data_IF_042896675118
#
_entry.id   IF_042896675118
#
_cell.length_a   1.000
_cell.length_b   1.000
_cell.length_c   1.000
_cell.angle_alpha   90.00
_cell.angle_beta   90.00
_cell.angle_gamma   90.00
#
_symmetry.space_group_name_H-M   'P 1'
#
loop_
_entity.id
_entity.type
_entity.pdbx_description
1 polymer ?
#
# COMPACT_ATOMS: atom_id res chain seq x y z
N UNK A 1 10.34 -33.90 5.56
CA UNK A 1 10.61 -33.59 4.32
C UNK A 1 10.22 -32.74 3.75
N UNK A 2 8.95 -31.92 3.47
CA UNK A 2 8.73 -31.34 2.94
C UNK A 2 9.64 -30.13 3.10
N UNK A 3 9.29 -29.52 3.98
CA UNK A 3 9.54 -28.18 4.70
C UNK A 3 11.31 -28.04 5.37
N UNK A 4 12.01 -29.35 4.83
CA UNK A 4 13.22 -29.60 4.36
C UNK A 4 13.77 -28.95 3.36
N UNK A 5 12.88 -29.76 2.29
CA UNK A 5 13.01 -29.56 0.50
C UNK A 5 12.53 -27.97 0.28
N UNK A 6 11.54 -27.33 0.93
CA UNK A 6 11.42 -25.57 0.46
C UNK A 6 12.22 -24.78 1.09
N UNK A 7 13.19 -25.22 2.41
CA UNK A 7 13.99 -24.25 2.39
C UNK A 7 15.44 -24.70 2.10
N UNK A 8 15.69 -25.80 1.07
CA UNK A 8 16.39 -25.79 0.30
C UNK A 8 15.96 -25.22 -1.21
N UNK A 9 15.20 -24.82 -1.20
CA UNK A 9 14.60 -23.82 -2.62
C UNK A 9 14.84 -25.27 -3.58
N UNK A 10 14.24 -26.62 -3.10
CA UNK A 10 14.23 -27.52 -4.14
C UNK A 10 12.68 -28.17 -4.51
N UNK A 11 12.82 -27.10 -5.97
CA UNK A 11 11.31 -26.62 -6.73
C UNK A 11 10.88 -28.13 -6.75
N UNK A 12 11.71 -29.09 -7.39
CA UNK A 12 10.98 -29.91 -8.16
C UNK A 12 10.93 -31.17 -6.73
N UNK A 13 11.99 -31.37 -5.84
CA UNK A 13 11.42 -32.26 -4.63
C UNK A 13 10.09 -31.86 -4.07
N UNK A 14 9.79 -30.49 -4.20
CA UNK A 14 8.49 -29.65 -3.58
C UNK A 14 7.74 -30.52 -4.55
N UNK A 15 7.37 -30.77 -6.02
CA UNK A 15 6.39 -30.58 -6.81
C UNK A 15 6.03 -32.20 -6.10
N UNK A 16 7.39 -32.97 -6.09
CA UNK A 16 7.01 -34.29 -6.10
C UNK A 16 6.52 -34.58 -5.16
N UNK A 17 6.65 -34.21 -3.53
CA UNK A 17 5.87 -34.20 -2.62
C UNK A 17 4.79 -34.14 -2.73
N UNK A 18 4.14 -32.29 -2.78
CA UNK A 18 2.72 -31.92 -3.44
C UNK A 18 2.10 -33.13 -3.81
N UNK A 19 2.80 -33.16 -5.13
CA UNK A 19 1.92 -34.34 -6.19
C UNK A 19 1.53 -35.82 -5.51
N UNK A 20 2.70 -36.08 -4.80
CA UNK A 20 2.04 -37.56 -3.45
C UNK A 20 1.60 -37.23 -2.81
N UNK A 21 0.66 -36.30 -2.59
CA UNK A 21 -0.53 -35.87 -1.54
C UNK A 21 0.25 -35.11 -0.71
N UNK A 22 1.25 -34.76 -0.57
CA UNK A 22 1.61 -34.14 0.65
C UNK A 22 0.85 -32.53 1.22
N UNK A 23 0.39 -32.62 2.49
CA UNK A 23 -0.45 -31.33 2.46
C UNK A 23 0.72 -30.26 3.01
N UNK A 24 -0.15 -29.43 1.59
CA UNK A 24 1.08 -27.90 2.05
C UNK A 24 0.39 -27.17 2.78
N UNK A 25 -0.68 -27.19 3.48
CA UNK A 25 -0.70 -26.67 4.88
C UNK A 25 -1.14 -27.26 6.33
N UNK A 26 -0.12 -28.47 6.35
CA UNK A 26 0.75 -28.70 7.40
C UNK A 26 1.81 -27.94 8.03
N UNK A 27 1.57 -27.85 9.16
CA UNK A 27 1.67 -26.87 9.97
C UNK A 27 3.61 -27.98 10.96
N UNK A 28 4.29 -27.37 11.23
CA UNK A 28 5.89 -28.11 11.55
C UNK A 28 5.48 -28.06 13.57
N UNK A 29 5.83 -28.89 14.28
CA UNK A 29 5.59 -28.40 15.48
C UNK A 29 5.95 -27.76 16.32
N UNK A 30 7.76 -27.23 15.50
CA UNK A 30 8.63 -26.20 16.86
C UNK A 30 7.65 -24.74 16.63
N UNK A 31 7.22 -24.38 15.57
CA UNK A 31 6.82 -23.14 15.13
C UNK A 31 5.75 -22.13 14.52
N UNK A 32 5.02 -23.71 14.36
CA UNK A 32 3.67 -23.99 13.62
C UNK A 32 3.54 -23.35 12.37
N UNK A 33 4.92 -23.09 11.86
CA UNK A 33 4.65 -22.54 10.14
C UNK A 33 4.23 -23.59 8.98
N UNK A 34 3.76 -23.60 8.57
CA UNK A 34 3.43 -24.05 7.11
C UNK A 34 4.67 -23.90 6.02
N UNK A 35 4.26 -24.52 4.91
CA UNK A 35 4.85 -24.59 3.80
C UNK A 35 5.72 -22.87 3.66
N UNK A 36 4.57 -22.34 3.40
CA UNK A 36 4.56 -21.31 2.47
C UNK A 36 5.57 -20.02 4.03
N UNK A 37 5.53 -20.30 5.33
CA UNK A 37 6.27 -19.68 5.95
C UNK A 37 7.51 -20.10 6.13
N UNK A 38 7.91 -21.42 5.96
CA UNK A 38 9.15 -21.51 5.94
C UNK A 38 9.96 -20.98 4.21
N UNK A 39 9.52 -20.67 3.34
CA UNK A 39 9.41 -20.41 1.95
C UNK A 39 10.23 -18.93 2.14
N UNK A 40 10.02 -18.08 3.66
CA UNK A 40 10.49 -17.13 3.21
C UNK A 40 11.63 -17.23 3.81
N UNK A 41 12.13 -18.71 4.66
CA UNK A 41 13.49 -18.80 4.51
C UNK A 41 14.30 -19.82 3.47
N UNK A 42 13.67 -19.86 2.17
CA UNK A 42 14.21 -20.77 1.59
C UNK A 42 15.71 -20.50 0.93
N UNK A 43 16.89 -20.75 0.81
CA UNK A 43 18.35 -20.55 0.47
C UNK A 43 18.00 -20.37 -0.82
N UNK A 44 17.58 -20.85 -1.74
CA UNK A 44 17.69 -20.42 -3.27
C UNK A 44 15.71 -20.48 -3.31
N UNK A 45 15.72 -19.93 -4.80
CA UNK A 45 14.29 -19.94 -5.59
C UNK A 45 13.51 -19.57 -4.94
N UNK A 46 13.57 -18.76 -3.61
CA UNK A 46 12.47 -18.22 -2.88
C UNK A 46 11.47 -17.48 -3.29
N UNK A 47 11.41 -17.02 -4.43
CA UNK A 47 10.05 -16.24 -4.97
C UNK A 47 9.24 -17.30 -5.94
N UNK A 48 10.01 -18.38 -6.67
CA UNK A 48 9.73 -19.55 -7.42
C UNK A 48 8.76 -20.28 -6.40
N UNK A 49 9.47 -20.62 -5.23
CA UNK A 49 9.36 -21.33 -3.96
C UNK A 49 7.72 -20.99 -3.69
N UNK A 50 7.55 -19.71 -3.08
CA UNK A 50 6.63 -18.64 -2.35
C UNK A 50 5.17 -18.85 -4.35
N UNK A 51 5.91 -19.21 -5.34
CA UNK A 51 4.88 -19.05 -5.93
C UNK A 51 4.38 -20.22 -6.42
N UNK A 52 5.22 -20.96 -6.03
CA UNK A 52 4.90 -22.83 -6.34
C UNK A 52 3.77 -23.02 -5.02
N UNK A 53 3.45 -23.11 -3.94
CA UNK A 53 3.08 -23.27 -2.78
C UNK A 53 2.07 -22.91 -2.74
N UNK A 54 1.52 -21.55 -3.48
CA UNK A 54 0.66 -20.53 -3.57
C UNK A 54 -0.33 -21.07 -4.63
N UNK A 55 0.41 -21.90 -5.79
CA UNK A 55 0.01 -22.59 -7.01
C UNK A 55 -1.05 -23.63 -6.53
N UNK A 56 -0.41 -24.22 -5.35
CA UNK A 56 -0.83 -25.74 -4.82
C UNK A 56 -1.84 -25.72 -3.87
N UNK A 57 -3.00 -24.59 -3.51
CA UNK A 57 -3.54 -24.03 -2.20
C UNK A 57 -2.88 -23.92 -0.94
N UNK A 58 -1.67 -23.07 -0.89
CA UNK A 58 -1.19 -22.75 0.35
C UNK A 58 -2.11 -21.61 0.85
N UNK A 59 -2.65 -21.77 1.79
CA UNK A 59 -3.34 -20.79 3.12
C UNK A 59 -2.26 -19.33 3.03
N UNK A 60 -2.38 -18.46 2.78
CA UNK A 60 -1.68 -16.95 2.59
C UNK A 60 -1.96 -16.55 4.00
N UNK A 61 -3.27 -16.74 4.55
CA UNK A 61 -3.88 -16.46 6.24
C UNK A 61 -3.48 -17.08 7.24
N UNK A 62 -2.87 -18.30 6.93
CA UNK A 62 -2.62 -19.44 8.25
C UNK A 62 -1.99 -18.15 8.24
N UNK A 63 -1.50 -18.69 10.01
CA UNK A 63 -0.69 -17.48 11.13
C UNK A 63 0.03 -18.86 11.92
N UNK A 64 1.38 -18.77 11.61
CA UNK A 64 2.47 -19.54 12.76
C UNK A 64 2.27 -19.10 14.06
N UNK A 65 3.03 -19.52 15.49
CA UNK A 65 2.95 -19.65 16.81
C UNK A 65 2.96 -17.76 17.29
N UNK A 66 3.68 -16.86 15.96
CA UNK A 66 3.95 -15.63 16.47
C UNK A 66 2.81 -14.88 16.05
N UNK A 67 2.01 -15.45 15.78
CA UNK A 67 0.29 -14.88 15.13
C UNK A 67 0.96 -14.02 13.85
N UNK A 68 1.63 -14.49 12.85
CA UNK A 68 2.02 -13.78 11.79
C UNK A 68 1.57 -14.71 10.51
N UNK A 69 1.24 -14.42 9.20
CA UNK A 69 1.19 -14.31 7.95
C UNK A 69 2.68 -14.86 7.60
N UNK A 70 2.73 -15.47 6.43
CA UNK A 70 4.06 -15.31 5.75
C UNK A 70 4.50 -14.34 5.14
N UNK A 71 3.50 -13.49 4.89
CA UNK A 71 3.89 -12.24 4.00
C UNK A 71 4.16 -11.22 5.07
N UNK A 72 3.62 -11.02 6.84
CA UNK A 72 4.48 -9.95 7.83
C UNK A 72 5.32 -11.13 8.51
N UNK A 73 5.76 -11.98 8.12
CA UNK A 73 6.97 -12.72 8.87
C UNK A 73 8.11 -12.42 8.11
N UNK A 74 7.92 -11.98 6.30
CA UNK A 74 9.03 -11.50 5.41
C UNK A 74 9.12 -10.26 6.19
N UNK A 75 7.98 -9.32 6.42
CA UNK A 75 8.33 -8.17 6.64
C UNK A 75 9.37 -7.78 7.94
N UNK A 76 8.99 -8.44 9.06
CA UNK A 76 9.59 -8.74 10.18
C UNK A 76 10.92 -8.88 9.98
N UNK A 77 11.41 -9.89 8.75
CA UNK A 77 12.85 -10.19 8.83
C UNK A 77 13.34 -9.21 7.57
N UNK A 78 12.78 -8.14 7.20
CA UNK A 78 13.52 -7.36 6.63
C UNK A 78 13.34 -7.81 4.74
N UNK A 79 12.54 -8.45 4.62
CA UNK A 79 12.41 -9.37 3.42
C UNK A 79 11.57 -8.56 2.41
N UNK A 80 11.26 -7.27 2.24
CA UNK A 80 10.23 -6.68 1.27
C UNK A 80 10.33 -7.13 -0.37
N UNK A 81 11.02 -7.66 -1.01
CA UNK A 81 11.26 -8.39 -2.12
C UNK A 81 9.70 -9.83 -1.62
N UNK A 82 10.07 -10.79 -0.96
CA UNK A 82 9.45 -11.60 -0.72
C UNK A 82 7.65 -11.68 -0.22
N UNK A 83 8.26 -10.27 0.71
CA UNK A 83 6.86 -9.75 1.20
C UNK A 83 5.90 -9.40 -0.17
N UNK A 84 6.19 -8.73 -0.97
CA UNK A 84 5.85 -8.07 -2.27
C UNK A 84 5.20 -9.24 -3.53
N UNK A 85 6.22 -10.09 -3.00
CA UNK A 85 5.56 -11.77 -4.45
C UNK A 85 4.84 -12.38 -3.46
N UNK A 86 4.62 -12.37 -1.57
CA UNK A 86 3.73 -13.27 -1.41
C UNK A 86 2.17 -12.27 -1.39
N UNK A 87 2.36 -11.34 -1.43
CA UNK A 87 0.82 -9.97 -1.39
C UNK A 87 0.25 -10.12 -3.26
N UNK A 88 1.29 -10.11 -4.00
CA UNK A 88 1.07 -10.90 -5.36
C UNK A 88 0.47 -11.97 -5.21
N UNK A 89 1.20 -13.06 -5.35
CA UNK A 89 0.39 -14.21 -5.48
C UNK A 89 -0.92 -14.97 -5.15
N UNK A 90 -0.98 -14.15 -3.35
CA UNK A 90 -2.19 -14.26 -2.66
C UNK A 90 -3.74 -13.46 -3.28
N UNK A 91 -2.75 -12.30 -4.24
CA UNK A 91 -4.13 -11.69 -4.75
C UNK A 91 -4.04 -11.75 -6.21
N UNK A 92 -3.34 -12.17 -6.69
CA UNK A 92 -3.20 -12.10 -8.30
C UNK A 92 -4.93 -12.85 -8.56
N UNK A 93 -5.50 -13.98 -7.96
CA UNK A 93 -6.62 -14.70 -8.51
C UNK A 93 -7.91 -13.96 -8.09
N UNK A 94 -7.90 -12.63 -6.59
CA UNK A 94 -8.53 -12.33 -6.51
C UNK A 94 -9.38 -10.88 -7.05
N UNK A 95 -10.74 -10.74 -7.05
CA UNK A 95 -11.52 -9.68 -7.32
C UNK A 95 -10.58 -8.71 -6.88
N UNK A 96 -10.28 -7.37 -6.84
CA UNK A 96 -9.97 -6.29 -6.19
C UNK A 96 -10.58 -5.76 -5.01
N UNK A 97 -11.33 -5.48 -4.92
CA UNK A 97 -12.31 -5.42 -3.80
C UNK A 97 -11.94 -6.55 -2.78
N UNK A 98 -11.84 -7.66 -3.35
CA UNK A 98 -11.67 -8.94 -2.15
C UNK A 98 -10.14 -8.87 -1.67
N UNK A 99 -9.12 -8.22 -2.57
CA UNK A 99 -7.81 -8.32 -2.08
C UNK A 99 -7.78 -6.66 -1.00
N UNK A 100 -8.17 -5.87 -1.74
CA UNK A 100 -8.59 -4.60 -0.62
C UNK A 100 -8.38 -4.49 0.98
N UNK A 101 -9.85 -5.68 0.77
CA UNK A 101 -10.55 -6.36 2.18
C UNK A 101 -10.06 -6.76 2.99
N UNK A 102 -9.03 -7.77 2.34
CA UNK A 102 -8.18 -8.84 3.28
C UNK A 102 -7.29 -7.88 3.33
N UNK A 103 -6.57 -7.42 2.93
CA UNK A 103 -5.13 -6.71 3.46
C UNK A 103 -5.58 -5.27 4.59
N UNK A 104 -6.46 -4.15 4.66
CA UNK A 104 -7.38 -3.70 5.45
C UNK A 104 -7.34 -4.84 6.33
N UNK A 105 -7.84 -5.78 6.43
CA UNK A 105 -8.69 -6.34 7.57
C UNK A 105 -6.92 -6.69 8.48
N UNK A 106 -6.28 -6.87 7.59
CA UNK A 106 -5.01 -7.37 8.48
C UNK A 106 -4.12 -6.15 8.89
N UNK A 107 -4.29 -4.93 8.55
CA UNK A 107 -4.19 -3.92 9.31
C UNK A 107 -2.80 -3.44 9.13
N UNK A 108 -2.29 -4.06 8.75
CA UNK A 108 -0.14 -3.95 7.82
C UNK A 108 -0.29 -3.17 6.91
N UNK A 109 0.30 -1.36 7.34
CA UNK A 109 0.03 -0.50 6.02
C UNK A 109 0.93 -1.24 5.05
N UNK A 110 1.95 -1.56 5.52
CA UNK A 110 3.46 -1.76 4.24
C UNK A 110 2.81 -2.83 3.35
N UNK A 111 2.16 -3.82 4.03
CA UNK A 111 1.15 -4.79 2.85
C UNK A 111 0.76 -4.20 2.25
N UNK A 112 -0.31 -3.33 2.37
CA UNK A 112 -1.40 -2.22 2.08
C UNK A 112 -0.90 -2.08 0.67
N UNK A 113 0.13 -1.00 1.01
CA UNK A 113 0.96 -0.23 0.26
C UNK A 113 1.54 -1.46 -0.72
N UNK A 114 2.11 -2.27 -0.64
CA UNK A 114 2.20 -3.43 -1.58
C UNK A 114 1.56 -3.60 -2.71
N UNK A 115 0.29 -3.90 -2.14
CA UNK A 115 -1.01 -4.08 -2.70
C UNK A 115 -1.32 -3.02 -3.76
N UNK A 116 -1.52 -1.91 -3.13
CA UNK A 116 -1.57 -0.57 -4.22
C UNK A 116 -0.51 -0.84 -5.29
N UNK A 117 0.75 -0.85 -5.41
CA UNK A 117 1.77 -0.73 -6.26
C UNK A 117 1.41 -1.54 -7.24
N UNK A 118 1.16 -3.30 -6.41
CA UNK A 118 0.90 -4.11 -7.82
C UNK A 118 -0.34 -3.75 -8.75
N UNK A 119 -1.29 -3.66 -7.97
CA UNK A 119 -2.74 -3.37 -8.79
C UNK A 119 -2.62 -1.76 -9.61
N UNK A 120 -2.27 -1.05 -9.46
CA UNK A 120 -2.07 -0.06 -10.60
C UNK A 120 -3.17 0.35 -11.15
N UNK A 121 -4.01 0.78 -10.21
CA UNK A 121 -5.10 0.97 -10.95
C UNK A 121 -5.59 2.65 -10.73
N UNK A 122 -6.44 2.54 -11.64
CA UNK A 122 -6.72 4.75 -12.13
C UNK A 122 -7.33 4.66 -10.15
N UNK A 123 -6.46 6.12 -9.97
CA UNK A 123 -6.77 6.48 -8.65
C UNK A 123 -8.47 6.61 -8.18
N UNK A 124 -9.56 6.46 -9.13
CA UNK A 124 -10.58 6.75 -9.02
C UNK A 124 -11.34 5.60 -8.26
N UNK A 125 -10.58 4.51 -9.56
CA UNK A 125 -11.30 2.91 -9.17
C UNK A 125 -10.52 2.87 -7.86
N UNK A 126 -9.34 3.07 -7.53
CA UNK A 126 -8.71 2.13 -6.39
C UNK A 126 -9.82 3.05 -5.39
N UNK A 127 -9.83 4.47 -5.39
CA UNK A 127 -10.49 4.90 -4.18
C UNK A 127 -12.01 3.87 -3.83
N UNK A 128 -12.71 4.29 -5.37
CA UNK A 128 -13.55 3.59 -4.87
C UNK A 128 -13.84 1.71 -4.69
N UNK A 129 -12.55 1.21 -4.44
CA UNK A 129 -12.65 -0.19 -4.40
C UNK A 129 -12.43 -0.36 -2.86
N UNK A 130 -11.22 1.00 -2.48
CA UNK A 130 -11.01 1.41 -1.22
C UNK A 130 -12.10 1.50 -0.44
N UNK A 131 -12.91 2.58 -0.72
CA UNK A 131 -13.78 2.91 0.56
C UNK A 131 -15.05 1.60 0.23
N UNK A 132 -15.48 0.80 -0.96
CA UNK A 132 -16.21 0.07 -0.68
C UNK A 132 -16.18 -0.64 0.32
N UNK A 133 -14.48 -1.71 0.24
CA UNK A 133 -14.35 -2.64 1.30
C UNK A 133 -14.25 -2.02 2.51
N UNK A 134 -13.38 -0.85 2.85
CA UNK A 134 -13.52 -0.01 4.10
C UNK A 134 -15.10 -0.25 4.34
N UNK A 135 -15.86 0.25 4.01
CA UNK A 135 -17.85 0.88 4.48
C UNK A 135 -18.06 -0.73 4.44
N UNK A 136 -17.98 -1.64 3.72
CA UNK A 136 -17.92 -3.05 4.27
C UNK A 136 -17.82 -3.99 5.88
N UNK A 137 -16.51 -3.15 6.15
CA UNK A 137 -15.60 -3.63 7.02
C UNK A 137 -16.40 -3.21 8.07
N UNK A 138 -16.90 -1.66 8.19
CA UNK A 138 -17.75 -0.76 9.31
C UNK A 138 -18.50 -1.38 9.40
N UNK A 139 -19.23 -1.97 8.34
CA UNK A 139 -20.48 -2.49 8.78
C UNK A 139 -21.03 -3.34 8.79
N UNK A 140 -19.80 -4.32 8.96
CA UNK A 140 -19.96 -6.06 9.89
C UNK A 140 -18.94 -5.48 11.26
N UNK A 141 -18.99 -4.40 11.55
CA UNK A 141 -18.58 -3.87 12.65
C UNK A 141 -16.84 -4.77 13.18
N UNK A 142 -16.09 -4.54 12.07
CA UNK A 142 -14.85 -5.23 12.56
C UNK A 142 -13.56 -4.75 12.73
N UNK A 143 -12.83 -4.71 13.99
CA UNK A 143 -12.40 -4.03 14.50
C UNK A 143 -10.79 -3.65 13.27
N UNK A 144 -10.51 -2.66 13.15
CA UNK A 144 -9.04 -2.10 12.41
C UNK A 144 -8.45 -1.50 13.47
N UNK A 145 -6.67 -1.88 13.22
CA UNK A 145 -6.10 -1.12 13.91
C UNK A 145 -5.96 0.13 13.46
N UNK A 146 -5.53 1.03 14.54
CA UNK A 146 -5.92 2.24 14.54
C UNK A 146 -4.85 3.09 13.09
N UNK A 147 -3.52 2.31 13.04
CA UNK A 147 -3.05 3.32 12.11
C UNK A 147 -3.40 3.10 10.44
N UNK A 148 -4.17 2.15 10.11
CA UNK A 148 -4.78 1.58 9.21
C UNK A 148 -6.11 2.51 8.68
N UNK A 149 -7.22 2.50 9.97
CA UNK A 149 -8.03 3.47 9.90
C UNK A 149 -7.79 5.12 9.82
N UNK A 150 -6.63 5.09 10.51
CA UNK A 150 -6.29 6.88 10.66
C UNK A 150 -5.84 7.34 9.02
N UNK A 151 -5.03 5.86 8.44
CA UNK A 151 -4.39 6.44 7.00
C UNK A 151 -5.92 6.04 5.78
N UNK A 152 -7.19 5.18 5.99
CA UNK A 152 -7.76 5.32 5.37
C UNK A 152 -9.10 6.32 5.92
N UNK A 153 -9.21 6.89 6.56
CA UNK A 153 -10.19 8.28 6.93
C UNK A 153 -9.22 9.18 6.26
N UNK A 154 -8.16 9.38 6.17
CA UNK A 154 -7.39 10.36 5.21
C UNK A 154 -7.47 10.40 3.93
N UNK A 155 -6.96 9.22 3.65
CA UNK A 155 -7.40 8.99 1.81
C UNK A 155 -8.51 9.21 1.40
N UNK A 156 -9.62 8.82 1.99
CA UNK A 156 -11.17 9.21 2.30
C UNK A 156 -11.81 10.96 2.39
N UNK A 157 -11.45 10.95 3.04
CA UNK A 157 -11.31 12.63 3.88
C UNK A 157 -10.92 13.34 2.20
N UNK A 158 -9.75 12.67 2.16
CA UNK A 158 -9.30 13.62 0.52
C UNK A 158 -9.60 13.80 -0.41
N UNK A 159 -10.53 12.31 -0.62
CA UNK A 159 -11.49 11.87 -2.08
C UNK A 159 -13.13 12.13 -0.97
N UNK A 160 -13.36 12.44 -0.35
CA UNK A 160 -14.63 12.91 -0.43
C UNK A 160 -15.05 14.41 -0.71
N UNK A 161 -13.62 14.93 -0.24
CA UNK A 161 -13.14 16.68 -0.88
C UNK A 161 -13.24 17.22 -1.87
N UNK A 162 -12.66 15.69 -3.04
CA UNK A 162 -12.41 15.76 -4.29
C UNK A 162 -14.18 15.76 -4.85
N UNK A 163 -14.40 14.59 -4.60
CA UNK A 163 -15.64 14.24 -4.91
C UNK A 163 -16.83 15.52 -5.58
N UNK A 164 -17.06 16.52 -3.61
CA UNK A 164 -17.67 17.57 -3.70
C UNK A 164 -17.24 18.83 -4.39
N UNK A 165 -16.00 18.56 -4.84
CA UNK A 165 -15.73 19.83 -5.98
C UNK A 165 -15.72 19.23 -7.19
N UNK A 166 -15.65 18.21 -7.61
CA UNK A 166 -15.50 17.82 -9.30
C UNK A 166 -17.14 17.49 -9.89
N UNK A 167 -18.36 17.68 -9.11
CA UNK A 167 -19.49 17.20 -9.82
C UNK A 167 -20.38 18.53 -9.95
N UNK A 168 -19.59 19.56 -8.96
CA UNK A 168 -19.85 21.13 -9.66
C UNK A 168 -18.92 21.37 -11.27
N UNK A 169 -18.22 20.33 -11.38
CA UNK A 169 -17.84 20.99 -13.09
C UNK A 169 -16.86 20.38 -13.72
N UNK A 170 -17.75 20.29 -15.39
CA UNK A 170 -16.88 18.87 -16.05
C UNK A 170 -16.00 19.31 -16.85
N UNK A 171 -15.70 18.29 -17.61
CA UNK A 171 -14.38 18.16 -17.70
C UNK A 171 -13.91 18.74 -18.30
N UNK A 172 -13.75 20.18 -19.07
CA UNK A 172 -13.26 21.21 -19.86
C UNK A 172 -13.13 21.76 -18.82
N UNK A 173 -13.85 22.23 -17.49
CA UNK A 173 -13.20 22.94 -16.17
C UNK A 173 -12.30 22.11 -15.60
N UNK A 174 -11.87 21.01 -15.60
CA UNK A 174 -10.66 20.12 -15.28
C UNK A 174 -9.28 20.59 -15.19
N UNK A 175 -9.33 21.18 -16.94
CA UNK A 175 -7.68 21.72 -16.87
C UNK A 175 -7.65 23.46 -16.48
N UNK A 176 -8.50 24.01 -16.56
CA UNK A 176 -8.71 25.30 -16.08
C UNK A 176 -8.29 25.39 -14.54
N UNK A 177 -9.03 24.50 -13.79
CA UNK A 177 -9.17 24.34 -12.48
C UNK A 177 -7.26 23.69 -12.00
N UNK A 178 -6.87 22.75 -12.74
CA UNK A 178 -5.65 22.80 -12.78
C UNK A 178 -4.40 23.59 -12.72
N UNK A 179 -4.71 24.62 -13.89
CA UNK A 179 -3.84 25.70 -14.04
C UNK A 179 -4.02 26.61 -12.87
N UNK A 180 -5.69 27.31 -12.53
CA UNK A 180 -5.58 27.66 -11.24
C UNK A 180 -5.33 27.48 -10.34
N UNK A 181 -4.88 25.86 -9.74
CA UNK A 181 -4.27 25.37 -8.92
C UNK A 181 -3.11 25.55 -9.02
N UNK A 182 -2.08 25.35 -9.70
CA UNK A 182 -0.59 25.35 -10.25
C UNK A 182 -0.53 27.32 -9.63
N UNK A 183 -1.39 28.17 -10.55
CA UNK A 183 -1.47 29.26 -10.14
C UNK A 183 -1.38 29.68 -8.28
N UNK A 184 -2.35 28.94 -7.99
CA UNK A 184 -2.44 29.41 -6.54
C UNK A 184 -1.09 28.59 -5.72
N UNK A 185 -0.74 27.46 -6.11
CA UNK A 185 0.74 27.09 -5.21
C UNK A 185 1.90 27.88 -5.56
N UNK A 186 1.78 28.68 -6.51
CA UNK A 186 2.88 29.53 -6.91
C UNK A 186 3.20 30.89 -6.55
N UNK A 187 1.66 31.45 -5.89
CA UNK A 187 1.15 32.68 -5.26
C UNK A 187 1.89 32.54 -4.06
N UNK A 188 1.37 31.14 -3.13
CA UNK A 188 1.15 30.84 -1.80
C UNK A 188 2.59 30.58 -1.54
N UNK A 189 3.37 30.14 -2.49
CA UNK A 189 5.08 29.54 -2.39
C UNK A 189 5.66 31.34 -2.33
N UNK A 190 5.22 32.41 -3.43
CA UNK A 190 5.99 33.38 -3.25
C UNK A 190 5.71 34.26 -2.22
N UNK A 191 4.56 34.14 -1.56
CA UNK A 191 4.19 35.31 -0.19
C UNK A 191 5.04 34.29 0.62
N UNK A 192 4.96 33.13 1.19
CA UNK A 192 6.11 32.35 1.72
C UNK A 192 7.52 32.79 2.04
N UNK A 193 7.80 32.92 0.59
CA UNK A 193 9.20 32.92 0.88
C UNK A 193 9.47 34.48 0.56
N UNK A 194 8.30 35.75 0.65
CA UNK A 194 8.87 36.60 0.69
C UNK A 194 7.99 37.76 1.98
N UNK A 195 7.37 36.27 2.52
CA UNK A 195 6.67 36.94 3.83
C UNK A 195 7.59 36.37 5.27
N UNK A 196 8.21 35.33 5.46
CA UNK A 196 8.75 34.78 5.94
C UNK A 196 10.29 34.34 5.91
N UNK A 197 11.57 34.58 6.84
CA UNK A 197 12.58 34.58 6.79
C UNK A 197 13.25 32.90 6.41
N UNK A 198 13.52 32.54 5.73
CA UNK A 198 14.06 31.21 5.72
C UNK A 198 14.90 30.90 7.37
N UNK A 199 15.55 31.61 7.67
CA UNK A 199 16.58 31.37 9.23
C UNK A 199 16.32 31.51 10.19
N UNK A 200 14.94 31.68 10.26
CA UNK A 200 14.20 32.00 11.73
C UNK A 200 12.55 31.50 11.78
N UNK A 201 12.38 29.97 12.02
CA UNK A 201 11.33 29.45 11.88
C UNK A 201 10.47 29.58 13.13
N UNK A 202 10.75 30.50 14.29
CA UNK A 202 10.30 30.70 15.70
C UNK A 202 9.15 31.57 15.14
N UNK A 203 8.57 32.54 13.77
CA UNK A 203 7.54 33.20 13.40
C UNK A 203 6.45 31.99 12.90
N UNK A 204 6.41 31.16 12.92
CA UNK A 204 5.29 30.26 12.02
C UNK A 204 4.05 30.33 12.84
N UNK A 205 3.41 31.28 12.34
CA UNK A 205 1.73 31.61 12.75
C UNK A 205 1.55 30.65 11.99
N UNK A 206 -0.53 31.06 12.38
CA UNK A 206 -1.54 30.05 11.59
C UNK A 206 -1.64 30.60 10.45
N UNK A 207 -1.11 31.76 9.77
CA UNK A 207 -1.30 31.92 8.71
C UNK A 207 -0.09 31.17 7.34
N UNK A 208 0.98 30.80 8.10
CA UNK A 208 2.29 29.80 7.68
C UNK A 208 1.24 28.58 7.15
N UNK A 209 1.06 27.79 8.59
CA UNK A 209 0.30 26.70 8.03
C UNK A 209 -0.46 26.50 7.45
N UNK A 210 -1.85 27.76 7.45
CA UNK A 210 -2.45 27.51 6.51
C UNK A 210 -2.24 27.71 5.35
N UNK A 211 -1.49 28.80 5.03
CA UNK A 211 -0.61 28.52 3.18
C UNK A 211 0.02 27.27 3.01
N UNK A 212 0.83 26.84 3.74
CA UNK A 212 1.39 25.52 3.85
C UNK A 212 0.25 24.30 3.32
N UNK A 213 -0.14 24.13 4.53
CA UNK A 213 -1.39 23.04 3.70
C UNK A 213 -2.23 22.87 2.84
N UNK A 214 -2.65 24.43 2.43
CA UNK A 214 -3.11 24.38 0.78
C UNK A 214 -2.37 24.18 -0.08
N UNK A 215 -0.70 24.98 0.05
CA UNK A 215 -0.05 24.49 -1.24
C UNK A 215 0.13 22.91 -1.27
N UNK A 216 0.38 22.24 -0.28
CA UNK A 216 0.63 20.21 -0.14
C UNK A 216 -0.87 19.83 -0.54
N UNK A 217 -2.07 20.57 -0.23
CA UNK A 217 -3.44 19.74 -1.26
C UNK A 217 -3.59 20.14 -2.54
N UNK A 218 -2.88 21.22 -2.83
CA UNK A 218 -3.20 21.45 -4.31
C UNK A 218 -1.65 20.99 -4.91
N UNK A 219 -0.27 20.72 -4.07
CA UNK A 219 0.95 19.89 -4.93
C UNK A 219 -0.02 18.93 -4.90
N UNK A 220 -0.39 18.00 -4.31
CA UNK A 220 -0.94 16.84 -4.33
C UNK A 220 -2.20 16.29 -5.53
N UNK A 221 -2.73 17.36 -5.54
CA UNK A 221 -4.07 17.53 -6.60
C UNK A 221 -3.04 17.24 -8.32
N UNK A 222 -1.67 18.36 -8.34
CA UNK A 222 -1.20 18.37 -9.65
C UNK A 222 -0.54 17.11 -10.03
N UNK A 223 0.11 16.43 -9.19
CA UNK A 223 0.69 15.55 -8.93
C UNK A 223 -0.11 14.09 -9.10
N UNK A 224 -1.14 14.28 -9.22
CA UNK A 224 -1.90 13.07 -9.51
C UNK A 224 -2.75 13.03 -10.40
N UNK A 225 -2.50 14.56 -11.18
CA UNK A 225 -3.05 14.30 -12.94
C UNK A 225 -2.01 13.97 -13.74
N UNK A 226 -0.72 14.69 -13.40
CA UNK A 226 0.25 14.53 -13.88
C UNK A 226 1.70 13.73 -13.10
N UNK A 227 1.47 12.41 -13.25
CA UNK A 227 2.35 11.19 -12.76
C UNK A 227 3.82 11.20 -13.51
N UNK A 228 3.72 12.26 -14.28
CA UNK A 228 5.30 12.37 -15.16
C UNK A 228 5.85 13.78 -14.90
N UNK A 229 5.61 14.71 -14.03
CA UNK A 229 6.39 15.78 -13.87
C UNK A 229 7.33 15.53 -13.05
N UNK A 230 8.89 15.94 -12.88
CA UNK A 230 9.83 15.51 -12.51
C UNK A 230 9.97 16.63 -11.03
N UNK A 231 9.33 15.80 -10.13
CA UNK A 231 8.91 16.42 -8.75
C UNK A 231 10.23 16.33 -7.87
N UNK A 232 11.15 15.62 -8.15
CA UNK A 232 12.85 15.87 -7.39
C UNK A 232 12.75 17.12 -8.00
N UNK A 233 12.88 18.56 -8.49
CA UNK A 233 12.96 19.11 -8.93
C UNK A 233 12.31 20.68 -8.18
N UNK A 234 10.59 19.84 -7.68
CA UNK A 234 9.79 20.85 -7.25
C UNK A 234 10.25 21.02 -5.90
N UNK A 235 10.52 19.81 -5.37
CA UNK A 235 10.86 19.07 -4.08
C UNK A 235 12.06 20.06 -3.44
N UNK A 236 12.72 19.97 -4.31
CA UNK A 236 14.58 20.52 -4.43
C UNK A 236 13.79 22.11 -4.46
N UNK A 237 13.16 22.76 -5.10
CA UNK A 237 13.06 24.25 -5.26
C UNK A 237 12.34 24.16 -3.96
N UNK A 238 11.33 23.76 -3.54
CA UNK A 238 10.93 24.18 -1.81
C UNK A 238 11.47 23.72 -0.88
N UNK A 239 12.48 22.63 -0.70
CA UNK A 239 13.32 22.32 0.28
C UNK A 239 14.70 23.63 0.23
N UNK A 240 15.25 24.05 -0.92
CA UNK A 240 16.16 25.10 -0.80
C UNK A 240 15.76 26.74 -0.97
N UNK A 241 14.56 26.86 -0.67
CA UNK A 241 13.78 28.22 -0.14
C UNK A 241 14.10 28.28 1.20
#
# INVERSE_FOLDING_TARGET
>A
MLFESVQNGDLDRVRHLLDGGADVNARDDKFFNTALHRAVFARRNRLEMVALLVERGADCNALNKKRLTASELALENRLPEVAKELVRCETHQLDDHLAYYLLIRRGNLQLFEYLISIKRLQYEDEICVIARAYGELRLRNVPLKEPMESYLNEILINHDYWLRNRVRRGWADSRRETLRRLEAIVENVQQLSGGYDSHNLTDVDSLFLLRLSYILENVFFVRNVYKQLPLHHMEFCIASL
#
